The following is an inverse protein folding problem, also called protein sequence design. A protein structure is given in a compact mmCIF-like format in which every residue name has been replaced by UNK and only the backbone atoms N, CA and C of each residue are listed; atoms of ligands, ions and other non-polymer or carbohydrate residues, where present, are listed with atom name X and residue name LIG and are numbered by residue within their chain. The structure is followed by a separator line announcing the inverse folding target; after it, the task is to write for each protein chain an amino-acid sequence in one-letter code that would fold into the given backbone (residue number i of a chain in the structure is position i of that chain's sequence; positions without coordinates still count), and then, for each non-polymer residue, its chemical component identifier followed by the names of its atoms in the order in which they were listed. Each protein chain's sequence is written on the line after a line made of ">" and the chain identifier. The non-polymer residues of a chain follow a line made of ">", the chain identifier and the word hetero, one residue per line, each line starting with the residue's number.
data_IF_962158240591
#
_entry.id   IF_962158240591
#
_cell.length_a   1.000
_cell.length_b   1.000
_cell.length_c   1.000
_cell.angle_alpha   90.00
_cell.angle_beta   90.00
_cell.angle_gamma   90.00
#
_symmetry.space_group_name_H-M   'P 1'
#
loop_
_entity.id
_entity.type
_entity.pdbx_description
1 polymer ?
#
# COMPACT_ATOMS: atom_id res chain seq x y z
N UNK A 1 -4.19 -17.29 -13.67
CA UNK A 1 -5.03 -16.65 -12.68
C UNK A 1 -3.52 -15.37 -12.59
N UNK A 2 -2.14 -15.72 -12.91
CA UNK A 2 -1.43 -14.65 -12.45
C UNK A 2 -1.39 -13.69 -13.97
N UNK A 3 -1.82 -14.54 -14.84
CA UNK A 3 -1.43 -13.11 -16.15
C UNK A 3 -2.69 -12.53 -16.24
N UNK A 4 -3.90 -12.94 -15.55
CA UNK A 4 -5.34 -11.76 -15.82
C UNK A 4 -4.95 -10.80 -15.03
N UNK A 5 -4.45 -11.08 -13.97
CA UNK A 5 -3.91 -10.02 -12.47
C UNK A 5 -2.93 -9.21 -13.23
N UNK A 6 -1.78 -9.62 -14.15
CA UNK A 6 -1.02 -9.15 -14.50
C UNK A 6 -1.44 -7.87 -15.68
N UNK A 7 -2.33 -8.34 -16.26
CA UNK A 7 -3.15 -7.49 -17.20
C UNK A 7 -3.80 -6.57 -16.61
N UNK A 8 -4.47 -6.68 -15.82
CA UNK A 8 -5.08 -6.08 -14.71
C UNK A 8 -4.02 -4.83 -14.08
N UNK A 9 -3.06 -4.88 -13.35
CA UNK A 9 -1.96 -3.95 -12.99
C UNK A 9 -1.49 -3.33 -14.03
N UNK A 10 -0.98 -3.77 -15.40
CA UNK A 10 -0.99 -3.26 -16.56
C UNK A 10 -1.59 -2.02 -16.84
N UNK A 11 -3.12 -2.44 -16.73
CA UNK A 11 -3.87 -1.41 -17.37
C UNK A 11 -4.27 -0.58 -16.53
N UNK A 12 -4.08 -0.79 -14.99
CA UNK A 12 -4.10 0.22 -13.82
C UNK A 12 -3.35 1.62 -14.18
N UNK A 13 -1.99 1.39 -15.07
CA UNK A 13 -1.41 2.36 -15.08
C UNK A 13 -1.46 3.28 -15.90
N UNK A 14 -2.75 3.11 -17.02
CA UNK A 14 -3.05 3.45 -18.10
C UNK A 14 -3.97 4.09 -17.40
N UNK A 15 -4.98 3.39 -16.70
CA UNK A 15 -6.00 3.93 -16.38
C UNK A 15 -6.41 3.54 -15.00
N UNK A 16 -6.18 5.04 -14.25
CA UNK A 16 -5.97 5.10 -12.18
C UNK A 16 -6.85 4.69 -11.79
N UNK A 17 -7.97 4.47 -11.97
CA UNK A 17 -9.56 3.45 -11.49
C UNK A 17 -9.35 2.55 -11.48
N UNK A 18 -8.61 1.94 -12.67
CA UNK A 18 -8.60 0.21 -12.08
C UNK A 18 -7.73 -0.11 -11.12
N UNK A 19 -6.77 0.86 -10.49
CA UNK A 19 -6.01 0.82 -9.38
C UNK A 19 -6.98 -0.25 -8.64
N UNK A 20 -8.13 -0.01 -8.02
CA UNK A 20 -9.00 -0.48 -7.05
C UNK A 20 -8.80 -2.21 -6.74
N UNK A 21 -9.46 -2.69 -8.56
CA UNK A 21 -9.83 -3.69 -8.65
C UNK A 21 -8.40 -4.73 -8.69
N UNK A 22 -7.50 -4.05 -9.28
CA UNK A 22 -6.07 -4.71 -9.36
C UNK A 22 -5.26 -5.02 -7.70
N UNK A 23 -5.37 -3.98 -7.02
CA UNK A 23 -5.34 -3.84 -6.01
C UNK A 23 -6.13 -5.04 -4.76
N UNK A 24 -7.34 -4.92 -4.68
CA UNK A 24 -8.33 -5.63 -4.45
C UNK A 24 -8.06 -7.53 -4.97
N UNK A 25 -7.69 -7.93 -6.27
CA UNK A 25 -7.12 -9.06 -6.32
C UNK A 25 -6.22 -9.47 -6.11
N UNK A 26 -4.61 -8.46 -6.14
CA UNK A 26 -3.78 -9.02 -5.38
C UNK A 26 -3.65 -9.40 -4.05
N UNK A 27 -4.76 -8.51 -3.52
CA UNK A 27 -4.32 -8.63 -1.64
C UNK A 27 -5.25 -9.93 -1.42
N UNK A 28 -6.37 -10.44 -2.21
CA UNK A 28 -7.13 -11.74 -2.08
C UNK A 28 -5.79 -13.42 -2.17
N UNK A 29 -4.99 -12.48 -3.00
CA UNK A 29 -3.90 -13.76 -3.20
C UNK A 29 -3.01 -13.80 -2.08
N UNK A 30 -2.92 -12.15 -1.41
CA UNK A 30 -2.36 -12.98 -0.11
C UNK A 30 -2.75 -13.06 1.19
N UNK A 31 -4.20 -12.71 1.13
CA UNK A 31 -5.30 -12.75 2.26
C UNK A 31 -5.28 -11.39 3.07
N UNK A 32 -5.11 -10.52 2.12
CA UNK A 32 -5.07 -9.03 2.63
C UNK A 32 -6.20 -8.38 2.75
N UNK A 33 -6.63 -7.62 3.73
CA UNK A 33 -8.22 -7.17 3.62
C UNK A 33 -8.30 -5.97 2.95
N UNK A 34 -7.12 -5.09 2.43
CA UNK A 34 -6.80 -3.91 1.49
C UNK A 34 -5.72 -4.11 1.08
N UNK A 35 -5.26 -3.07 -0.36
CA UNK A 35 -4.12 -2.93 -0.72
C UNK A 35 -4.22 -1.61 -1.29
N UNK A 36 -3.02 -0.94 -0.83
CA UNK A 36 -2.77 0.42 -1.35
C UNK A 36 -1.78 1.01 -1.87
N UNK A 37 -1.63 1.84 -3.27
CA UNK A 37 -0.02 2.16 -4.15
C UNK A 37 -0.43 3.77 -3.51
N UNK A 38 0.82 4.41 -3.19
CA UNK A 38 1.12 5.53 -2.86
C UNK A 38 2.02 6.17 -4.11
N UNK A 39 2.08 7.32 -3.94
CA UNK A 39 2.97 8.45 -4.44
C UNK A 39 3.66 9.28 -3.78
N UNK A 40 5.16 9.35 -3.24
CA UNK A 40 5.77 9.99 -2.32
C UNK A 40 6.29 11.15 -2.78
N UNK A 41 6.04 12.45 -3.31
CA UNK A 41 6.98 13.24 -3.82
C UNK A 41 7.62 14.56 -2.71
N UNK A 42 8.33 15.19 -2.77
CA UNK A 42 9.21 15.42 -1.33
C UNK A 42 7.79 17.35 -1.38
N UNK A 43 7.82 17.84 -2.51
CA UNK A 43 7.07 19.12 -2.34
C UNK A 43 5.78 19.24 -2.51
N UNK A 44 5.12 18.04 -3.04
CA UNK A 44 3.63 17.34 -3.30
C UNK A 44 2.98 16.59 -2.34
N UNK A 45 1.45 16.74 -2.53
CA UNK A 45 1.13 16.52 -1.50
C UNK A 45 0.96 14.81 -1.85
N UNK A 46 1.35 13.71 -0.92
CA UNK A 46 0.81 12.19 -1.13
C UNK A 46 -0.65 12.28 -2.15
N UNK A 47 0.00 11.38 -3.40
CA UNK A 47 -1.32 10.87 -3.87
C UNK A 47 -1.27 9.27 -3.85
N UNK A 48 -2.55 8.91 -4.08
CA UNK A 48 -2.58 7.33 -3.93
C UNK A 48 -4.18 7.19 -4.26
N UNK A 49 -4.06 5.58 -4.82
CA UNK A 49 -5.57 4.55 -4.74
C UNK A 49 -5.66 3.62 -3.75
N UNK A 50 -6.44 3.85 -3.20
CA UNK A 50 -6.85 2.54 -2.42
C UNK A 50 -7.88 1.16 -3.00
N UNK A 51 -7.64 0.08 -2.38
CA UNK A 51 -8.59 -0.75 -3.36
C UNK A 51 -10.14 -0.63 -2.41
N UNK A 52 -10.89 -1.66 -3.58
CA UNK A 52 -12.18 -1.42 -3.44
C UNK A 52 -12.33 -1.69 -1.94
N UNK A 53 -13.26 -1.32 -1.09
CA UNK A 53 -12.73 -1.68 0.72
C UNK A 53 -14.53 -1.70 0.40
N UNK A 54 -15.39 -2.78 1.23
CA UNK A 54 -16.28 -2.20 1.64
C UNK A 54 -16.90 -1.74 2.97
N UNK A 55 -17.71 -1.18 3.36
CA UNK A 55 -17.32 -0.45 4.83
C UNK A 55 -17.67 -1.80 5.70
N UNK A 56 -16.75 -1.86 6.59
CA UNK A 56 -16.83 -2.96 7.90
C UNK A 56 -17.08 -2.51 9.17
N UNK A 57 -18.16 -2.48 9.54
CA UNK A 57 -18.62 -2.07 11.12
C UNK A 57 -18.77 -0.36 11.05
N UNK A 58 -19.47 -0.26 10.07
CA UNK A 58 -19.29 1.67 10.16
C UNK A 58 -17.79 2.49 10.10
N UNK A 59 -16.73 1.67 9.85
CA UNK A 59 -15.70 2.35 10.54
C UNK A 59 -15.18 2.34 8.55
N UNK A 60 -15.22 3.24 7.76
CA UNK A 60 -14.31 3.44 6.48
C UNK A 60 -12.92 3.50 6.55
N UNK A 61 -12.44 1.79 5.89
CA UNK A 61 -10.71 2.12 5.36
C UNK A 61 -10.60 3.36 4.94
N UNK A 62 -11.59 3.62 3.83
CA UNK A 62 -11.66 4.81 2.96
C UNK A 62 -11.26 6.18 3.75
N UNK A 63 -12.21 6.45 4.67
CA UNK A 63 -11.96 7.82 5.45
C UNK A 63 -10.65 7.95 6.11
N UNK A 64 -9.82 6.73 6.84
CA UNK A 64 -8.49 6.51 7.31
C UNK A 64 -7.43 6.69 5.86
N UNK A 65 -7.89 6.64 4.69
CA UNK A 65 -6.92 6.48 3.63
C UNK A 65 -7.13 7.88 3.33
N UNK A 66 -8.12 8.77 2.99
CA UNK A 66 -8.48 9.69 3.05
C UNK A 66 -7.96 10.79 3.85
N UNK A 67 -7.60 10.32 4.75
CA UNK A 67 -7.05 11.55 5.78
C UNK A 67 -5.88 11.21 5.74
N UNK A 68 -5.07 10.28 5.35
CA UNK A 68 -3.90 9.56 5.14
C UNK A 68 -2.87 10.90 4.15
N UNK A 69 -3.81 10.71 2.87
CA UNK A 69 -3.06 11.17 1.90
C UNK A 69 -3.69 13.02 1.73
N UNK A 70 -4.78 13.33 2.66
CA UNK A 70 -5.22 14.97 2.89
C UNK A 70 -4.47 15.35 3.82
N UNK A 71 -3.55 14.55 5.05
CA UNK A 71 -3.20 15.01 5.95
C UNK A 71 -1.26 14.84 5.81
N UNK A 72 -0.31 15.54 6.53
CA UNK A 72 0.64 15.54 7.28
C UNK A 72 1.12 14.22 7.84
N UNK A 73 0.16 13.30 8.56
CA UNK A 73 0.38 12.92 9.43
C UNK A 73 0.88 11.56 9.29
N UNK A 74 1.25 11.11 8.53
CA UNK A 74 1.85 10.04 7.67
C UNK A 74 3.82 10.62 8.36
N UNK A 75 4.06 11.99 7.84
CA UNK A 75 5.21 12.76 8.29
C UNK A 75 5.70 12.17 9.91
N UNK A 76 4.81 11.84 10.75
CA UNK A 76 5.03 11.36 11.86
C UNK A 76 4.64 9.89 12.27
N UNK A 77 4.33 9.22 11.74
CA UNK A 77 4.59 7.72 11.31
C UNK A 77 5.89 7.11 11.15
N UNK A 78 6.67 6.54 12.25
CA UNK A 78 7.86 5.78 12.48
C UNK A 78 7.57 4.27 11.48
N UNK A 79 6.81 3.60 10.96
CA UNK A 79 6.46 2.82 9.92
C UNK A 79 6.66 3.60 8.34
N UNK A 80 5.60 4.37 7.87
CA UNK A 80 5.85 5.10 7.18
C UNK A 80 7.18 5.36 6.39
N UNK A 81 8.02 6.43 7.45
CA UNK A 81 9.56 6.95 7.48
C UNK A 81 10.28 6.08 7.28
N UNK A 82 10.25 4.90 7.89
CA UNK A 82 11.15 3.22 7.64
C UNK A 82 10.62 3.05 6.57
N UNK A 83 9.56 2.81 5.99
CA UNK A 83 9.41 2.04 4.51
C UNK A 83 9.96 3.33 3.57
N UNK A 84 10.03 4.24 3.84
CA UNK A 84 9.84 5.27 2.61
C UNK A 84 11.86 5.65 2.70
N UNK A 85 12.28 5.45 4.21
CA UNK A 85 13.60 5.47 4.02
C UNK A 85 14.27 3.98 3.33
N UNK A 86 13.90 2.91 3.88
CA UNK A 86 14.38 1.74 3.49
C UNK A 86 14.40 1.21 1.71
N UNK A 87 12.99 1.60 1.37
CA UNK A 87 12.73 1.08 -0.17
C UNK A 87 12.64 -0.28 -0.26
N UNK A 88 12.03 -0.75 0.26
CA UNK A 88 12.19 -2.38 0.21
C UNK A 88 11.99 -2.68 -1.27
N UNK A 89 12.99 -3.51 -1.94
CA UNK A 89 12.77 -4.08 -3.20
C UNK A 89 12.40 -5.38 -3.24
N UNK A 90 11.58 -6.03 -2.09
CA UNK A 90 10.72 -6.76 -2.25
C UNK A 90 9.44 -6.43 -1.42
N UNK A 91 7.88 -7.54 -1.36
CA UNK A 91 7.78 -6.92 -0.34
C UNK A 91 7.86 -7.72 1.44
N UNK A 92 7.69 -6.78 2.37
CA UNK A 92 8.49 -6.80 3.34
C UNK A 92 7.27 -6.80 4.55
N UNK A 93 7.40 -7.14 5.46
CA UNK A 93 6.79 -7.58 6.66
C UNK A 93 7.16 -6.12 7.66
N UNK A 94 5.97 -5.10 7.68
CA UNK A 94 6.38 -3.90 8.18
C UNK A 94 7.16 -4.24 9.35
N UNK A 95 6.22 -4.36 10.22
CA UNK A 95 6.14 -5.07 11.74
C UNK A 95 7.44 -5.41 11.96
N UNK A 96 8.32 -6.70 11.65
CA UNK A 96 9.60 -6.88 11.30
C UNK A 96 10.83 -5.77 11.56
N UNK A 97 10.53 -4.26 11.07
CA UNK A 97 11.42 -3.40 11.39
C UNK A 97 10.90 -2.19 12.40
N UNK A 98 9.90 -2.89 13.36
CA UNK A 98 9.49 -1.53 14.35
C UNK A 98 9.87 -2.54 15.70
N UNK A 99 10.15 -1.47 16.70
CA UNK A 99 9.42 -2.59 17.96
C UNK A 99 7.93 -2.00 18.59
N UNK A 100 8.11 -2.83 19.37
CA UNK A 100 6.78 -2.84 20.16
C UNK A 100 6.27 -1.55 20.37
N UNK A 101 7.05 -0.49 21.14
CA UNK A 101 6.62 0.73 21.31
C UNK A 101 6.56 1.73 20.26
N UNK A 102 7.44 1.37 19.07
CA UNK A 102 7.20 2.44 17.97
C UNK A 102 5.52 1.82 17.43
N UNK A 103 5.63 0.56 17.10
CA UNK A 103 4.16 -0.21 16.93
C UNK A 103 3.03 0.79 17.64
N UNK A 104 2.95 1.08 18.83
CA UNK A 104 1.89 1.54 19.93
C UNK A 104 1.81 2.87 19.70
N UNK A 105 2.80 4.02 19.45
CA UNK A 105 2.79 5.11 19.40
C UNK A 105 2.70 5.52 18.13
N UNK A 106 2.90 5.19 16.52
CA UNK A 106 2.81 5.21 15.67
C UNK A 106 0.92 5.95 15.24
N UNK A 107 0.58 7.31 14.98
CA UNK A 107 -0.66 7.61 14.66
C UNK A 107 -1.42 7.34 13.90
N UNK A 108 -0.08 6.74 12.46
CA UNK A 108 -1.20 5.99 11.38
C UNK A 108 -1.61 4.74 11.78
N UNK A 109 -0.80 3.75 12.65
CA UNK A 109 -1.37 2.71 12.62
C UNK A 109 -1.97 2.80 14.03
N UNK A 110 -2.42 3.95 14.84
CA UNK A 110 -3.68 4.03 15.93
C UNK A 110 -4.91 3.95 15.37
N UNK A 111 -4.97 4.61 13.90
CA UNK A 111 -6.19 5.16 13.37
C UNK A 111 -6.65 3.65 12.70
N UNK A 112 -5.42 2.76 12.04
CA UNK A 112 -5.59 1.64 11.20
C UNK A 112 -6.43 0.36 12.25
N UNK A 113 -5.43 0.59 13.44
CA UNK A 113 -6.26 -0.36 14.56
C UNK A 113 -7.56 -0.21 15.14
N UNK A 114 -7.88 1.32 14.76
CA UNK A 114 -9.17 1.33 15.48
C UNK A 114 -10.11 0.73 14.11
N UNK A 115 -9.62 0.92 12.89
CA UNK A 115 -10.43 0.36 11.65
C UNK A 115 -9.98 -0.97 11.35
N UNK A 116 -9.80 -1.86 12.78
CA UNK A 116 -9.71 -3.06 12.20
C UNK A 116 -8.17 -3.79 11.99
N UNK A 117 -7.39 -3.18 11.48
CA UNK A 117 -6.22 -3.57 10.56
C UNK A 117 -5.03 -3.77 11.26
N UNK A 118 -4.18 -4.73 11.26
CA UNK A 118 -2.94 -5.28 12.08
C UNK A 118 -2.02 -5.13 11.70
N UNK A 119 -1.77 -5.81 10.51
CA UNK A 119 -0.07 -6.71 9.91
C UNK A 119 -0.41 -5.55 8.42
N UNK A 120 0.92 -5.49 7.86
CA UNK A 120 1.29 -4.46 6.87
C UNK A 120 2.40 -5.62 6.31
N UNK A 121 2.20 -5.01 4.94
CA UNK A 121 3.22 -5.76 3.98
C UNK A 121 3.55 -4.77 2.96
N UNK A 122 4.75 -4.49 2.70
CA UNK A 122 5.32 -3.48 1.96
C UNK A 122 6.25 -4.03 0.97
N UNK A 123 6.40 -2.56 -0.14
CA UNK A 123 7.23 -2.70 -1.43
C UNK A 123 7.29 -1.30 -1.87
N UNK A 124 8.55 -0.48 -2.37
CA UNK A 124 9.01 0.12 -2.85
C UNK A 124 9.53 0.34 -4.19
N UNK A 125 9.47 1.21 -4.56
CA UNK A 125 9.71 1.72 -6.09
C UNK A 125 10.53 3.26 -6.13
N UNK A 126 11.62 3.29 -6.32
CA UNK A 126 12.06 4.78 -6.19
C UNK A 126 12.52 5.01 -7.85
N UNK A 127 11.45 6.51 -8.17
CA UNK A 127 11.75 7.04 -9.51
C UNK A 127 13.06 7.77 -9.57
N UNK A 128 13.76 7.99 -10.83
CA UNK A 128 14.50 8.55 -11.55
C UNK A 128 14.19 9.89 -11.45
N UNK A 129 12.99 10.12 -11.15
CA UNK A 129 12.38 12.41 -10.77
C UNK A 129 12.56 12.43 -9.08
N UNK A 130 12.66 11.33 -8.47
CA UNK A 130 12.81 11.52 -6.98
C UNK A 130 11.99 11.08 -6.45
N UNK A 131 10.60 10.62 -6.69
CA UNK A 131 9.50 10.04 -6.19
C UNK A 131 9.96 8.93 -5.78
N UNK A 132 9.07 8.60 -4.55
CA UNK A 132 9.14 7.04 -3.70
C UNK A 132 7.40 6.58 -4.60
N UNK A 133 7.14 5.50 -5.07
CA UNK A 133 5.87 4.81 -4.85
C UNK A 133 6.05 3.73 -4.02
N UNK A 134 5.15 3.43 -3.10
CA UNK A 134 5.13 2.04 -2.42
C UNK A 134 3.63 1.57 -2.87
N UNK A 135 3.82 -0.06 -2.74
CA UNK A 135 2.77 -0.66 -2.19
C UNK A 135 2.75 -1.39 -0.93
N UNK A 136 1.16 -1.13 -0.51
CA UNK A 136 1.35 -1.04 0.87
C UNK A 136 -0.03 -2.41 1.05
N UNK A 137 -0.10 -3.31 1.49
CA UNK A 137 -0.87 -4.46 1.67
C UNK A 137 -1.31 -4.98 3.06
N UNK A 138 -2.46 -4.33 3.36
CA UNK A 138 -3.34 -4.46 4.81
C UNK A 138 -3.88 -6.07 4.97
N UNK A 139 -3.24 -6.96 6.41
CA UNK A 139 -4.87 -7.30 7.44
C UNK A 139 -5.34 -7.11 8.34
N UNK A 140 -6.36 -8.25 8.34
CA UNK A 140 -7.02 -7.75 9.22
C UNK A 140 -6.19 -8.39 10.35
N UNK A 141 -7.10 -7.73 12.00
CA UNK A 141 -5.62 -7.70 12.94
C UNK A 141 -6.58 -9.30 13.63
N UNK A 142 -7.75 -9.87 13.10
CA UNK A 142 -8.31 -11.22 13.47
C UNK A 142 -7.84 -12.10 12.71
N UNK A 143 -6.94 -11.63 11.29
CA UNK A 143 -6.20 -12.81 10.43
C UNK A 143 -4.21 -12.83 11.15
N UNK A 144 -4.21 -12.18 11.80
CA UNK A 144 -2.97 -12.20 12.65
C UNK A 144 -1.70 -11.40 11.12
N UNK A 145 -0.91 -12.03 11.06
CA UNK A 145 0.43 -11.48 10.61
C UNK A 145 0.86 -12.17 9.22
N UNK A 146 1.15 -12.15 8.48
CA UNK A 146 1.66 -12.80 7.32
C UNK A 146 2.53 -13.48 7.31
N UNK A 147 1.71 -15.12 6.93
CA UNK A 147 2.64 -15.95 6.38
C UNK A 147 3.59 -15.78 4.93
N UNK A 148 4.74 -16.57 5.16
CA UNK A 148 5.85 -16.58 3.93
C UNK A 148 4.99 -16.98 3.05
N UNK A 149 4.28 -17.71 2.35
CA UNK A 149 3.45 -18.31 1.38
C UNK A 149 2.45 -17.09 0.74
N UNK A 150 2.25 -16.43 1.77
CA UNK A 150 1.29 -14.85 1.28
C UNK A 150 2.28 -13.76 0.81
N UNK A 151 3.35 -13.37 1.45
CA UNK A 151 4.74 -12.45 1.06
C UNK A 151 4.87 -13.13 -0.42
N UNK A 152 5.50 -14.23 -0.31
CA UNK A 152 5.89 -14.69 -1.72
C UNK A 152 4.95 -14.82 -2.95
N UNK A 153 3.80 -14.65 -2.50
CA UNK A 153 2.39 -14.56 -3.63
C UNK A 153 2.45 -12.71 -4.04
N UNK A 154 2.77 -12.05 -3.32
CA UNK A 154 2.95 -10.25 -3.49
C UNK A 154 4.47 -10.57 -4.39
N UNK A 155 5.15 -11.24 -3.85
CA UNK A 155 6.85 -10.99 -4.51
C UNK A 155 6.98 -11.21 -6.34
N UNK A 156 5.57 -12.57 -6.60
CA UNK A 156 5.72 -13.20 -7.73
C UNK A 156 5.02 -11.63 -8.40
N UNK A 157 4.14 -10.83 -7.70
CA UNK A 157 3.81 -9.86 -8.72
C UNK A 157 4.68 -8.40 -8.62
N UNK A 158 5.74 -8.48 -7.73
CA UNK A 158 6.32 -6.95 -7.59
C UNK A 158 6.76 -6.73 -9.27
N UNK A 159 7.50 -7.55 -9.77
CA UNK A 159 8.13 -6.91 -11.04
C UNK A 159 7.70 -6.15 -11.94
N UNK A 160 6.04 -6.90 -11.92
CA UNK A 160 4.73 -6.10 -12.29
C UNK A 160 4.08 -4.74 -11.83
N UNK A 161 3.90 -4.94 -10.40
CA UNK A 161 3.75 -3.48 -9.96
C UNK A 161 4.40 -2.66 -10.15
N UNK A 162 6.16 -2.98 -10.02
CA UNK A 162 6.98 -1.68 -10.11
C UNK A 162 6.94 -1.20 -11.20
N UNK A 163 6.84 -2.06 -12.37
CA UNK A 163 6.93 -1.51 -13.98
C UNK A 163 5.65 -0.97 -14.37
N UNK A 164 4.28 -0.71 -13.64
CA UNK A 164 3.46 -0.29 -13.98
C UNK A 164 3.13 1.24 -13.24
N UNK A 165 3.90 0.80 -11.83
CA UNK A 165 4.08 2.26 -10.74
C UNK A 165 4.92 3.08 -11.16
N UNK A 166 5.82 2.92 -11.71
CA UNK A 166 6.87 3.82 -12.71
C UNK A 166 5.98 4.15 -13.84
N UNK A 167 5.34 3.63 -14.51
CA UNK A 167 4.15 3.95 -15.94
C UNK A 167 3.32 5.07 -14.91
N UNK A 168 2.62 4.87 -14.26
CA UNK A 168 1.59 5.44 -13.75
C UNK A 168 1.43 7.19 -12.88
N UNK A 169 3.08 6.62 -12.21
CA UNK A 169 3.37 7.76 -11.75
C UNK A 169 4.14 8.97 -12.75
N UNK A 170 4.61 8.42 -14.15
CA UNK A 170 4.88 9.21 -15.10
C UNK A 170 4.01 10.26 -15.93
N UNK A 171 3.01 8.89 -15.86
CA UNK A 171 1.48 9.48 -16.72
C UNK A 171 1.01 10.43 -15.95
N UNK A 172 1.15 10.23 -14.47
CA UNK A 172 0.83 11.27 -13.39
C UNK A 172 -0.28 10.05 -13.31
N UNK A 173 -0.89 10.36 -12.01
CA UNK A 173 -2.04 9.98 -11.09
C UNK A 173 -2.57 11.15 -11.09
N UNK A 174 -2.85 11.67 -12.61
CA UNK A 174 -3.10 12.92 -12.79
C UNK A 174 -4.70 12.99 -13.24
N UNK A 175 -5.37 12.37 -12.99
CA UNK A 175 -6.96 12.71 -13.74
C UNK A 175 -7.95 11.92 -13.04
N UNK A 176 -7.98 11.84 -11.63
CA UNK A 176 -9.13 11.48 -11.12
C UNK A 176 -9.00 12.17 -9.59
#
# INVERSE_FOLDING_TARGET
>A
MFDDLTDKIYEAAFVPELWGDALEAAGSLSGSATGAIFLFSGDSPVRGRLSDVSPVHGNSLRSVFDEFVASDTWKFSDAVQRMCSMQPASFVQVEDFLTAEEVERDPVRIQLRAAGIGAHACSAVAMPSGELVTFVFQRWMKDGTYDRASVDRLDQLRPHFARAGMVSARLGLERA
#
